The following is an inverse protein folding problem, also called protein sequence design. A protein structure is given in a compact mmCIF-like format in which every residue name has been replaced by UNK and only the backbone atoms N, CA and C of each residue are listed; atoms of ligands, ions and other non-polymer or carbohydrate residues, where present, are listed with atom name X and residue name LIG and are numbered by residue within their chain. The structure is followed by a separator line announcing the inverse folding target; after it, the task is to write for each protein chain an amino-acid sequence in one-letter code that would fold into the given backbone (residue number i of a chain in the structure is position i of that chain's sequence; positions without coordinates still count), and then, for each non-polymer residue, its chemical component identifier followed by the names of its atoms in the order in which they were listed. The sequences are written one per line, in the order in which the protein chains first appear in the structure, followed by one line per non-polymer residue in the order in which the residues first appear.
data_IF_603773995927
#
_entry.id   IF_603773995927
#
_cell.length_a   1.000
_cell.length_b   1.000
_cell.length_c   1.000
_cell.angle_alpha   90.00
_cell.angle_beta   90.00
_cell.angle_gamma   90.00
#
_symmetry.space_group_name_H-M   'P 1'
#
loop_
_entity.id
_entity.type
_entity.pdbx_description
1 polymer ?
#
# COMPACT_ATOMS: atom_id res chain seq x y z
N UNK A 1 18.43 -11.68 5.51
CA UNK A 1 18.77 -10.64 6.04
C UNK A 1 17.44 -9.61 5.61
N UNK A 2 17.11 -9.00 6.56
CA UNK A 2 15.96 -7.69 6.21
C UNK A 2 16.68 -6.58 5.56
N UNK A 3 17.60 -6.80 5.02
CA UNK A 3 18.23 -5.31 4.22
C UNK A 3 18.24 -5.55 3.09
N UNK A 4 17.93 -6.79 2.46
CA UNK A 4 18.37 -7.62 1.00
C UNK A 4 17.19 -8.16 0.68
N UNK A 5 16.07 -7.64 0.40
CA UNK A 5 14.75 -7.33 -0.43
C UNK A 5 15.37 -7.71 -2.15
N UNK A 6 13.99 -8.13 -2.36
CA UNK A 6 14.25 -8.71 -3.58
C UNK A 6 12.36 -8.25 -4.28
N UNK A 7 12.57 -8.01 -5.88
CA UNK A 7 10.84 -8.46 -6.34
C UNK A 7 11.11 -9.46 -7.45
N UNK A 8 9.85 -10.22 -7.71
CA UNK A 8 10.04 -11.41 -8.49
C UNK A 8 8.80 -11.49 -9.06
N UNK A 9 8.00 -12.02 -10.24
CA UNK A 9 7.29 -12.47 -11.09
C UNK A 9 7.62 -13.85 -11.22
N UNK A 10 6.04 -14.36 -11.17
CA UNK A 10 6.03 -15.46 -11.84
C UNK A 10 4.41 -15.45 -12.82
N UNK A 11 4.77 -16.66 -12.96
CA UNK A 11 3.18 -17.34 -14.22
C UNK A 11 1.84 -17.21 -13.05
N UNK A 12 0.51 -17.27 -13.40
CA UNK A 12 -0.43 -17.50 -12.41
C UNK A 12 -0.76 -19.09 -11.43
N UNK A 13 0.17 -20.06 -12.21
CA UNK A 13 0.68 -21.48 -11.71
C UNK A 13 1.85 -21.35 -10.69
N UNK A 14 2.42 -19.99 -10.50
CA UNK A 14 3.69 -20.22 -9.70
C UNK A 14 5.02 -20.30 -10.66
N UNK A 15 5.09 -20.71 -11.39
CA UNK A 15 5.68 -21.13 -12.24
C UNK A 15 6.48 -19.93 -12.88
N UNK A 16 7.83 -20.25 -13.52
CA UNK A 16 9.08 -19.29 -14.29
C UNK A 16 9.07 -18.44 -13.86
N UNK A 17 9.49 -18.77 -12.38
CA UNK A 17 9.75 -17.82 -11.44
C UNK A 17 11.16 -16.83 -11.51
N UNK A 18 11.13 -15.22 -11.86
CA UNK A 18 12.28 -14.62 -12.32
C UNK A 18 12.31 -13.63 -11.53
N UNK A 19 13.56 -13.51 -10.97
CA UNK A 19 14.48 -12.23 -10.06
C UNK A 19 13.75 -10.75 -11.25
N UNK A 20 13.25 -9.68 -10.83
CA UNK A 20 12.85 -8.39 -11.25
C UNK A 20 13.70 -7.37 -10.79
N UNK A 21 13.29 -7.32 -9.68
CA UNK A 21 14.33 -6.08 -8.86
C UNK A 21 15.58 -7.09 -8.11
N UNK A 22 16.62 -7.09 -8.42
CA UNK A 22 17.76 -7.98 -7.38
C UNK A 22 18.14 -7.53 -6.08
N UNK A 23 18.03 -8.23 -5.34
CA UNK A 23 18.84 -8.33 -3.94
C UNK A 23 19.70 -7.08 -3.50
N UNK A 24 19.30 -6.11 -2.67
CA UNK A 24 20.69 -5.44 -2.46
C UNK A 24 19.93 -3.69 -3.39
N UNK A 25 18.81 -3.54 -4.23
CA UNK A 25 18.30 -2.56 -4.78
C UNK A 25 16.95 -1.78 -4.10
N UNK A 26 16.56 -2.81 -3.14
CA UNK A 26 15.29 -2.54 -2.36
C UNK A 26 15.75 -3.27 -0.62
N UNK A 27 15.22 -2.46 0.31
CA UNK A 27 15.42 -3.62 1.60
C UNK A 27 14.56 -4.34 1.93
N UNK A 28 13.30 -3.73 2.04
CA UNK A 28 12.17 -4.38 2.51
C UNK A 28 10.87 -3.82 1.60
N UNK A 29 10.91 -4.70 0.52
CA UNK A 29 9.50 -4.06 -0.42
C UNK A 29 8.65 -4.85 0.15
N UNK A 30 7.01 -4.06 0.62
CA UNK A 30 6.12 -4.51 1.08
C UNK A 30 5.15 -3.81 -0.16
N UNK A 31 4.16 -3.28 0.09
CA UNK A 31 3.21 -3.34 -0.83
C UNK A 31 3.56 -2.95 -2.14
N UNK A 32 2.72 -3.37 -3.11
CA UNK A 32 3.34 -3.15 -4.65
C UNK A 32 2.22 -2.83 -5.21
N UNK A 33 1.94 -1.89 -6.28
CA UNK A 33 0.86 -1.64 -7.52
C UNK A 33 1.65 -1.71 -8.77
N UNK A 34 1.00 -2.41 -9.42
CA UNK A 34 1.14 -2.15 -11.34
C UNK A 34 0.37 -1.57 -11.85
N UNK A 35 1.34 -0.30 -12.55
CA UNK A 35 0.70 0.40 -13.71
C UNK A 35 0.79 0.05 -14.87
N UNK A 36 -0.31 -0.84 -15.17
CA UNK A 36 0.15 -1.21 -16.88
C UNK A 36 -0.23 -0.33 -17.59
N UNK A 37 -0.64 0.68 -17.67
CA UNK A 37 -0.83 1.78 -18.67
C UNK A 37 0.21 2.44 -18.87
N UNK A 38 0.47 2.51 -18.18
CA UNK A 38 2.26 3.40 -18.25
C UNK A 38 3.60 2.46 -17.52
N UNK A 39 3.52 0.93 -17.64
CA UNK A 39 4.58 0.03 -17.66
C UNK A 39 5.54 0.09 -16.70
N UNK A 40 4.89 0.78 -15.53
CA UNK A 40 5.52 0.52 -14.42
C UNK A 40 4.65 0.12 -13.09
N UNK A 41 5.68 -0.51 -12.42
CA UNK A 41 5.78 -1.29 -11.23
C UNK A 41 6.34 0.00 -9.80
N UNK A 42 5.42 0.29 -8.87
CA UNK A 42 5.69 0.92 -7.66
C UNK A 42 5.38 0.10 -6.49
N UNK A 43 6.36 0.68 -5.32
CA UNK A 43 6.08 -0.10 -3.77
C UNK A 43 6.94 0.43 -3.00
N UNK A 44 6.47 0.46 -1.86
CA UNK A 44 6.56 0.87 -0.33
C UNK A 44 8.07 0.24 -0.13
N UNK A 45 9.49 0.72 0.35
CA UNK A 45 10.29 -0.12 0.65
C UNK A 45 10.51 0.34 2.08
N UNK A 46 9.84 -0.53 3.02
CA UNK A 46 9.47 -0.25 4.31
C UNK A 46 10.78 0.31 5.06
N UNK A 47 11.49 -0.38 5.59
CA UNK A 47 13.21 -0.07 6.45
C UNK A 47 13.88 0.46 5.40
N UNK A 48 14.19 0.88 4.15
CA UNK A 48 14.74 1.58 3.25
C UNK A 48 13.82 2.93 3.55
N UNK A 49 12.86 3.47 3.93
CA UNK A 49 11.91 4.59 4.22
C UNK A 49 11.83 5.04 3.01
N UNK A 50 11.50 4.43 1.63
CA UNK A 50 11.48 5.27 0.63
C UNK A 50 10.14 4.82 -0.38
N UNK A 51 9.96 5.63 -1.04
CA UNK A 51 8.65 4.75 -2.17
C UNK A 51 9.80 4.89 -3.83
N UNK A 52 9.34 4.02 -4.40
CA UNK A 52 10.15 3.53 -5.30
C UNK A 52 9.66 3.19 -6.29
N UNK A 53 10.03 3.30 -7.81
CA UNK A 53 9.50 2.62 -9.22
C UNK A 53 10.68 2.39 -10.04
N UNK A 54 10.10 1.39 -10.97
CA UNK A 54 10.73 0.32 -11.79
C UNK A 54 10.12 0.17 -13.12
N UNK A 55 10.57 0.02 -14.54
CA UNK A 55 9.83 -0.58 -15.47
C UNK A 55 9.24 -2.22 -14.81
N UNK A 56 7.99 -2.79 -15.77
CA UNK A 56 7.70 -3.67 -15.68
C UNK A 56 8.74 -4.99 -15.03
N UNK A 57 9.68 -4.58 -16.25
CA UNK A 57 10.86 -5.73 -16.26
C UNK A 57 12.12 -5.59 -15.56
N UNK A 58 11.45 -4.50 -14.33
CA UNK A 58 12.66 -4.04 -13.19
C UNK A 58 13.79 -3.50 -13.44
N UNK A 59 13.60 -3.40 -14.69
CA UNK A 59 14.92 -1.87 -15.25
C UNK A 59 14.10 -0.81 -14.80
N UNK A 60 15.70 0.51 -15.20
CA UNK A 60 14.92 1.71 -13.89
C UNK A 60 14.91 1.77 -13.02
N UNK A 61 15.11 1.22 -12.37
CA UNK A 61 14.80 1.45 -10.11
C UNK A 61 14.99 2.66 -10.17
N UNK A 62 14.29 3.18 -9.44
CA UNK A 62 14.49 4.79 -9.24
C UNK A 62 13.86 4.75 -7.95
N UNK A 63 14.05 6.18 -7.69
CA UNK A 63 13.42 6.26 -5.53
C UNK A 63 12.66 7.86 -5.89
N UNK A 64 11.65 7.75 -5.50
CA UNK A 64 10.78 8.62 -5.80
C UNK A 64 10.35 9.69 -4.49
N UNK A 65 10.66 8.81 -3.46
CA UNK A 65 10.45 9.68 -2.21
C UNK A 65 11.42 8.92 -1.29
N UNK A 66 12.39 10.01 -0.07
CA UNK A 66 13.31 9.77 0.82
C UNK A 66 12.29 9.95 2.15
N UNK A 67 11.93 9.33 2.89
CA UNK A 67 10.97 9.55 4.07
C UNK A 67 11.93 9.80 5.51
N UNK A 68 13.32 8.85 5.20
CA UNK A 68 14.72 8.92 6.41
C UNK A 68 15.73 8.69 5.62
N UNK A 69 16.71 8.57 6.56
CA UNK A 69 17.87 7.52 6.16
C UNK A 69 17.74 5.94 6.89
N UNK A 70 18.03 4.78 5.97
CA UNK A 70 18.17 3.72 6.74
C UNK A 70 18.93 2.81 7.69
N UNK A 71 19.70 3.78 8.03
CA UNK A 71 20.77 3.38 8.77
C UNK A 71 20.71 4.36 10.21
N UNK A 72 20.32 5.66 10.22
CA UNK A 72 20.24 6.81 10.78
C UNK A 72 18.89 6.57 11.65
N UNK A 73 17.64 6.06 11.04
CA UNK A 73 16.67 6.06 11.27
C UNK A 73 16.00 4.65 11.69
N UNK A 74 16.67 3.95 11.51
CA UNK A 74 16.02 2.31 11.44
C UNK A 74 14.91 2.03 11.94
N UNK A 75 15.03 2.14 13.30
CA UNK A 75 13.81 1.96 14.35
C UNK A 75 12.86 3.14 14.45
N UNK A 76 12.95 3.80 13.70
CA UNK A 76 12.03 5.04 13.61
C UNK A 76 11.13 4.57 12.19
N UNK A 77 10.13 4.23 12.92
CA UNK A 77 8.67 3.94 12.30
C UNK A 77 7.52 4.53 11.82
N UNK A 78 7.87 5.60 12.16
CA UNK A 78 7.52 7.21 11.52
C UNK A 78 7.27 7.25 10.12
N UNK A 79 8.70 6.71 9.74
CA UNK A 79 9.29 6.65 8.34
C UNK A 79 9.06 5.56 7.59
N UNK A 80 8.73 4.52 8.31
CA UNK A 80 8.55 2.98 7.65
C UNK A 80 7.01 3.09 6.59
N UNK A 81 7.45 3.41 5.51
CA UNK A 81 6.52 3.13 3.94
C UNK A 81 6.31 2.00 3.40
N UNK A 82 4.65 1.85 3.87
CA UNK A 82 4.31 0.28 3.47
C UNK A 82 2.99 -0.23 2.46
N UNK A 83 2.29 1.21 2.43
CA UNK A 83 1.09 1.04 1.42
C UNK A 83 1.05 1.88 0.13
N UNK A 84 0.83 2.04 -1.17
CA UNK A 84 1.06 2.45 -2.32
C UNK A 84 0.14 2.96 -3.03
N UNK A 85 -0.92 3.91 -3.62
CA UNK A 85 -1.92 3.89 -4.59
C UNK A 85 -1.63 5.14 -5.16
N UNK A 86 -2.20 5.46 -6.33
CA UNK A 86 -1.79 5.94 -7.55
C UNK A 86 -2.89 6.62 -8.09
N UNK A 87 -3.47 7.89 -8.55
CA UNK A 87 -4.33 8.75 -8.80
C UNK A 87 -3.67 9.70 -9.66
N UNK A 88 -3.48 9.01 -11.12
CA UNK A 88 -3.41 9.09 -12.22
C UNK A 88 -3.71 10.12 -12.70
N UNK A 89 -5.10 10.52 -12.60
CA UNK A 89 -6.05 11.84 -13.02
C UNK A 89 -5.51 13.08 -12.46
N UNK A 90 -4.64 12.72 -11.63
CA UNK A 90 -4.51 14.13 -10.83
C UNK A 90 -2.72 13.83 -10.84
N UNK A 91 -1.67 13.01 -11.22
CA UNK A 91 -0.48 13.06 -11.41
C UNK A 91 -0.20 12.67 -9.75
N UNK A 92 -0.63 12.05 -8.39
CA UNK A 92 -0.37 11.35 -7.34
C UNK A 92 -0.32 10.22 -6.89
N UNK A 93 0.56 9.85 -6.25
CA UNK A 93 1.11 8.84 -5.53
C UNK A 93 0.88 8.98 -3.91
N UNK A 94 -0.03 8.38 -3.30
CA UNK A 94 -0.17 8.11 -2.18
C UNK A 94 0.80 6.79 -1.34
N UNK A 95 0.67 6.94 -0.03
CA UNK A 95 1.26 5.90 0.83
C UNK A 95 1.33 5.87 1.83
N UNK A 96 0.94 4.83 2.74
CA UNK A 96 1.37 4.94 4.20
C UNK A 96 2.16 5.33 5.15
N UNK A 97 2.76 5.71 6.17
CA UNK A 97 3.57 5.32 6.97
C UNK A 97 3.07 5.43 8.29
N UNK A 98 3.35 3.84 8.77
CA UNK A 98 2.75 3.27 9.91
C UNK A 98 2.90 3.98 11.22
N UNK A 99 3.95 3.92 11.85
CA UNK A 99 4.38 4.30 12.43
C UNK A 99 4.65 3.86 13.79
N UNK A 100 4.82 4.02 15.02
CA UNK A 100 4.87 3.16 15.91
C UNK A 100 3.94 1.95 16.36
N UNK A 101 3.80 0.76 17.10
CA UNK A 101 2.49 0.45 16.98
C UNK A 101 1.62 1.41 18.35
N UNK A 102 0.48 1.08 17.70
CA UNK A 102 -0.67 1.96 18.43
C UNK A 102 -0.38 3.19 19.08
N UNK A 103 0.25 4.09 18.80
CA UNK A 103 1.11 5.06 19.02
C UNK A 103 -0.08 6.45 18.50
N UNK A 104 -1.02 6.20 17.49
CA UNK A 104 -1.56 6.81 16.84
C UNK A 104 -0.77 8.19 15.95
N UNK A 105 0.06 7.38 15.36
CA UNK A 105 1.20 8.00 14.91
C UNK A 105 1.15 7.96 13.25
N UNK A 106 0.60 6.83 12.72
CA UNK A 106 -0.18 6.73 11.14
C UNK A 106 -0.10 7.70 10.49
N UNK A 107 0.38 7.97 9.67
CA UNK A 107 -0.23 8.75 8.29
C UNK A 107 -0.54 8.29 6.62
N UNK A 108 -1.15 8.62 6.49
CA UNK A 108 -1.48 8.58 4.66
C UNK A 108 -0.73 10.07 3.88
N UNK A 109 0.61 9.96 3.24
CA UNK A 109 0.64 11.13 2.61
C UNK A 109 0.70 11.01 1.10
N UNK A 110 0.84 12.25 0.10
CA UNK A 110 0.24 12.31 -1.08
C UNK A 110 2.01 12.96 -1.70
N UNK A 111 2.15 13.34 -2.91
CA UNK A 111 2.73 14.09 -3.69
C UNK A 111 2.54 13.87 -5.38
N UNK A 112 3.48 14.43 -5.91
CA UNK A 112 3.33 14.03 -7.26
C UNK A 112 3.93 12.49 -7.89
N UNK A 113 3.40 12.23 -8.56
CA UNK A 113 4.50 10.81 -8.93
C UNK A 113 5.64 11.34 -9.58
N UNK A 114 5.64 12.21 -10.35
CA UNK A 114 7.04 12.54 -10.91
C UNK A 114 7.87 14.21 -9.94
N UNK A 115 9.15 13.82 -9.66
CA UNK A 115 9.46 14.77 -8.60
C UNK A 115 9.64 15.98 -9.16
N UNK A 116 9.48 16.98 -8.66
CA UNK A 116 9.23 18.70 -9.07
C UNK A 116 10.68 18.73 -9.71
N UNK A 117 10.32 19.75 -10.88
CA UNK A 117 12.06 20.00 -11.99
C UNK A 117 12.78 20.38 -11.04
N UNK A 118 14.02 20.28 -10.60
CA UNK A 118 15.13 21.11 -10.22
C UNK A 118 15.47 19.88 -8.54
N UNK A 119 14.47 19.12 -8.88
CA UNK A 119 14.43 18.12 -6.93
C UNK A 119 14.87 16.99 -7.11
N UNK A 120 15.46 16.42 -6.01
CA UNK A 120 15.25 15.03 -5.65
C UNK A 120 14.33 14.46 -4.76
N UNK A 121 14.40 13.23 -4.68
CA UNK A 121 13.36 12.01 -4.04
C UNK A 121 13.87 12.50 -2.48
N UNK A 122 15.06 13.19 -2.07
CA UNK A 122 15.27 13.72 -0.74
C UNK A 122 14.71 15.47 -0.28
N UNK A 123 14.96 15.99 -1.28
CA UNK A 123 14.47 17.38 -1.17
C UNK A 123 13.23 17.79 -1.74
N UNK A 124 12.30 16.83 -2.11
CA UNK A 124 11.00 17.49 -2.85
C UNK A 124 10.46 17.97 -2.04
N UNK A 125 9.99 18.93 -2.13
CA UNK A 125 8.57 19.95 -1.66
C UNK A 125 7.51 19.87 -1.91
N UNK A 126 6.74 19.06 -2.38
CA UNK A 126 5.75 18.81 -2.50
C UNK A 126 4.93 17.74 -1.69
N UNK A 127 5.52 17.22 -0.77
CA UNK A 127 4.96 15.98 0.09
C UNK A 127 4.17 16.96 1.37
N UNK A 128 2.80 16.30 0.74
CA UNK A 128 1.85 16.47 1.85
C UNK A 128 1.06 15.42 2.93
N UNK A 129 0.69 15.73 4.29
CA UNK A 129 -0.11 14.80 5.04
C UNK A 129 -1.15 14.62 4.29
N UNK A 130 -1.68 13.76 4.02
CA UNK A 130 -3.38 13.87 3.56
C UNK A 130 -4.50 13.76 4.75
N UNK A 131 -3.47 12.48 5.91
CA UNK A 131 -4.46 11.84 7.04
C UNK A 131 -3.36 11.78 7.87
N UNK A 132 -3.90 11.88 9.19
CA UNK A 132 -2.52 11.89 10.65
C UNK A 132 -3.21 11.28 11.58
N UNK A 133 -2.62 10.94 12.38
CA UNK A 133 -3.73 9.90 13.76
C UNK A 133 -3.94 9.16 13.64
N UNK A 134 -3.59 8.16 12.59
CA UNK A 134 -4.29 7.13 12.05
C UNK A 134 -3.58 6.12 12.82
N UNK A 135 -3.69 4.95 14.05
CA UNK A 135 -3.28 3.82 14.52
C UNK A 135 -2.08 3.32 13.97
N UNK A 136 -2.56 2.59 12.94
CA UNK A 136 -1.36 1.70 11.96
C UNK A 136 -1.79 1.54 10.29
N UNK A 137 -2.14 2.74 9.92
CA UNK A 137 -2.25 2.27 8.24
C UNK A 137 -1.43 1.35 7.26
N UNK A 138 -1.88 0.31 6.62
CA UNK A 138 -0.92 -0.43 5.84
C UNK A 138 -1.01 -0.50 4.32
N UNK A 139 -1.97 -0.46 3.76
CA UNK A 139 -2.40 -1.25 2.72
C UNK A 139 -2.79 -0.11 2.05
N UNK A 140 -3.34 0.63 0.69
CA UNK A 140 -3.85 1.34 0.23
C UNK A 140 -4.60 0.81 -1.10
N UNK A 141 -5.63 1.29 -1.22
CA UNK A 141 -6.60 1.26 -3.08
C UNK A 141 -7.48 1.94 -3.19
N UNK A 142 -7.45 2.26 -4.58
CA UNK A 142 -7.70 3.70 -4.74
C UNK A 142 -8.77 3.65 -5.94
N UNK A 143 -9.96 4.08 -6.08
CA UNK A 143 -10.51 3.85 -6.97
C UNK A 143 -11.25 4.99 -7.84
N UNK A 144 -10.54 4.89 -8.70
CA UNK A 144 -10.33 6.43 -9.90
C UNK A 144 -11.74 6.63 -10.38
N UNK A 145 -13.00 5.85 -10.28
CA UNK A 145 -13.70 6.14 -10.93
C UNK A 145 -15.27 7.25 -9.59
N UNK A 146 -14.97 6.11 -8.26
CA UNK A 146 -15.74 6.97 -7.17
C UNK A 146 -15.18 8.26 -6.10
N UNK A 147 -13.45 8.22 -7.01
CA UNK A 147 -12.28 8.87 -5.94
C UNK A 147 -12.28 8.39 -4.69
N UNK A 148 -12.49 7.35 -4.36
CA UNK A 148 -12.39 6.94 -2.95
C UNK A 148 -11.13 6.34 -2.26
N UNK A 149 -10.60 6.47 -1.52
CA UNK A 149 -9.15 5.65 -1.47
C UNK A 149 -9.64 4.99 0.27
N UNK A 150 -9.30 3.67 -0.14
CA UNK A 150 -9.61 2.21 1.15
C UNK A 150 -7.81 2.12 1.48
N UNK A 151 -8.17 1.53 2.88
CA UNK A 151 -6.62 1.30 3.41
C UNK A 151 -7.34 0.00 4.45
N UNK A 152 -6.04 -0.53 5.14
CA UNK A 152 -6.11 -1.16 6.24
C UNK A 152 -5.11 -0.83 7.39
N UNK A 153 -5.99 -0.72 8.22
CA UNK A 153 -5.36 -0.11 9.84
C UNK A 153 -5.01 -2.07 10.48
N UNK A 154 -3.92 -1.61 10.94
CA UNK A 154 -3.63 -3.14 11.69
C UNK A 154 -3.81 -2.91 13.30
N UNK A 155 -3.93 -1.51 14.01
CA UNK A 155 -3.84 -0.99 15.29
C UNK A 155 -4.88 -1.51 15.81
N UNK A 156 -4.82 -1.44 17.03
CA UNK A 156 -6.03 -1.96 18.04
C UNK A 156 -7.20 -0.93 17.93
N UNK A 157 -8.40 -1.48 18.33
CA UNK A 157 -9.40 -1.25 18.68
C UNK A 157 -9.98 -0.17 19.36
N UNK A 158 -10.72 0.55 19.12
CA UNK A 158 -11.90 0.60 17.66
C UNK A 158 -11.30 1.30 16.58
N UNK A 159 -10.47 2.05 16.51
CA UNK A 159 -9.93 2.78 14.99
C UNK A 159 -9.09 1.84 14.28
N UNK A 160 -8.53 0.49 14.72
CA UNK A 160 -7.45 -0.17 14.20
C UNK A 160 -8.64 -1.77 14.37
N UNK A 161 -7.51 -2.77 13.26
CA UNK A 161 -8.25 -4.37 12.93
C UNK A 161 -9.04 -3.95 12.25
N UNK A 162 -8.83 -2.74 10.85
CA UNK A 162 -10.21 -1.88 10.26
C UNK A 162 -9.71 -2.33 8.65
N UNK A 163 -11.27 -1.82 8.20
CA UNK A 163 -10.30 -1.08 6.56
C UNK A 163 -11.74 0.19 6.55
N UNK A 164 -10.83 0.75 6.31
CA UNK A 164 -11.22 2.31 6.11
C UNK A 164 -11.51 3.08 4.72
N UNK A 165 -12.35 3.33 4.39
CA UNK A 165 -12.87 5.15 3.52
C UNK A 165 -12.69 6.12 3.73
N UNK A 166 -12.35 6.66 2.92
CA UNK A 166 -12.20 8.37 2.73
C UNK A 166 -12.23 9.19 1.56
N UNK A 167 -13.20 9.83 1.05
CA UNK A 167 -12.81 10.60 -0.23
C UNK A 167 -11.26 11.13 -0.57
N UNK A 168 -10.76 11.05 -1.10
CA UNK A 168 -9.83 11.83 -1.55
C UNK A 168 -9.49 13.48 -1.69
N UNK A 169 -11.08 13.45 -2.35
CA UNK A 169 -11.45 15.25 -2.01
C UNK A 169 -11.57 15.47 -0.75
N UNK A 170 -12.34 15.31 -0.11
CA UNK A 170 -12.35 15.42 1.19
C UNK A 170 -11.34 16.02 2.18
N UNK A 171 -12.02 16.77 3.03
CA UNK A 171 -11.00 17.83 3.61
C UNK A 171 -10.71 16.60 5.03
N UNK A 172 -8.87 17.10 5.81
CA UNK A 172 -8.26 16.21 6.55
C UNK A 172 -9.39 15.79 7.78
N UNK A 173 -10.44 17.32 8.15
CA UNK A 173 -11.11 16.91 9.78
C UNK A 173 -12.33 16.12 9.35
N UNK A 174 -12.63 15.73 8.44
CA UNK A 174 -13.56 14.92 7.97
C UNK A 174 -13.23 13.34 8.42
N UNK A 175 -13.77 12.74 9.35
CA UNK A 175 -13.02 11.74 9.92
C UNK A 175 -13.34 10.63 8.83
N UNK A 176 -12.43 9.23 8.62
CA UNK A 176 -13.07 8.05 7.54
C UNK A 176 -13.89 7.37 8.37
N UNK A 177 -15.13 7.08 7.27
CA UNK A 177 -15.93 5.41 7.31
C UNK A 177 -14.89 4.59 7.69
N UNK A 178 -15.31 3.86 8.58
CA UNK A 178 -14.84 2.27 8.76
C UNK A 178 -15.82 1.41 8.34
N UNK A 179 -15.19 0.41 7.35
CA UNK A 179 -16.24 -0.22 6.66
C UNK A 179 -16.22 -1.56 7.39
N UNK A 180 -15.19 -2.08 7.49
CA UNK A 180 -14.82 -3.23 8.16
C UNK A 180 -14.22 -3.26 9.68
N UNK A 181 -14.44 -4.02 10.73
CA UNK A 181 -13.85 -3.80 12.10
C UNK A 181 -13.71 -5.29 12.62
N UNK A 182 -12.88 -5.47 13.60
CA UNK A 182 -12.61 -6.89 14.20
C UNK A 182 -11.93 -7.80 13.28
N UNK A 183 -10.86 -7.23 12.33
CA UNK A 183 -10.16 -7.70 11.49
C UNK A 183 -8.87 -8.38 12.65
N UNK A 184 -7.92 -9.09 12.08
CA UNK A 184 -6.87 -9.62 12.66
C UNK A 184 -5.75 -9.42 12.73
N UNK A 185 -4.96 -8.30 12.55
CA UNK A 185 -4.14 -7.48 12.20
C UNK A 185 -4.25 -7.49 10.44
N UNK A 186 -4.86 -6.70 9.82
CA UNK A 186 -5.38 -6.32 8.79
C UNK A 186 -4.03 -5.46 7.89
N UNK A 187 -4.07 -6.21 6.68
CA UNK A 187 -2.78 -6.51 6.11
C UNK A 187 -2.71 -5.69 4.47
N UNK A 188 -3.09 -7.15 3.94
CA UNK A 188 -3.52 -6.82 2.37
C UNK A 188 -4.56 -6.30 1.93
N UNK A 189 -5.18 -6.01 1.07
CA UNK A 189 -6.25 -4.92 0.53
C UNK A 189 -6.33 -5.28 -1.13
N UNK A 190 -7.33 -5.62 -1.81
CA UNK A 190 -7.40 -5.41 -3.28
C UNK A 190 -8.88 -4.72 -3.80
N UNK A 191 -9.06 -4.85 -5.13
CA UNK A 191 -10.26 -4.22 -5.11
C UNK A 191 -10.88 -4.85 -6.67
N UNK A 192 -11.84 -5.40 -6.73
CA UNK A 192 -12.44 -5.26 -7.98
C UNK A 192 -13.33 -4.56 -8.54
N UNK A 193 -13.34 -3.36 -8.72
CA UNK A 193 -13.99 -2.04 -8.58
C UNK A 193 -15.34 -2.70 -9.83
N UNK A 194 -14.57 -3.30 -10.97
CA UNK A 194 -15.57 -3.96 -12.15
C UNK A 194 -16.84 -4.47 -11.43
N UNK A 195 -16.47 -5.69 -10.30
CA UNK A 195 -17.33 -6.51 -9.90
C UNK A 195 -17.94 -6.25 -8.98
N UNK A 196 -17.87 -4.70 -7.77
CA UNK A 196 -18.36 -4.14 -6.84
C UNK A 196 -17.87 -5.06 -5.61
N UNK A 197 -16.48 -5.25 -5.44
CA UNK A 197 -16.40 -6.11 -4.68
C UNK A 197 -14.88 -5.70 -3.85
N UNK A 198 -14.00 -6.00 -2.89
CA UNK A 198 -12.94 -5.84 -1.83
C UNK A 198 -12.42 -7.44 -1.53
N UNK A 199 -11.14 -7.14 -1.43
CA UNK A 199 -10.56 -8.47 -0.67
C UNK A 199 -9.91 -8.00 0.28
N UNK A 200 -9.47 -8.45 1.15
CA UNK A 200 -8.84 -8.15 2.74
C UNK A 200 -8.19 -9.05 3.39
N UNK A 201 -6.97 -9.41 3.21
CA UNK A 201 -6.06 -10.29 4.45
C UNK A 201 -5.98 -9.38 5.47
N UNK A 202 -5.54 -10.74 6.52
CA UNK A 202 -5.24 -10.62 7.82
C UNK A 202 -4.01 -11.50 8.29
N UNK A 203 -3.36 -11.23 9.65
CA UNK A 203 -2.37 -12.11 10.18
C UNK A 203 -3.08 -13.26 10.83
N UNK A 204 -3.92 -13.63 11.09
CA UNK A 204 -4.77 -14.90 11.15
C UNK A 204 -5.13 -15.77 10.37
N UNK A 205 -4.61 -15.01 8.92
CA UNK A 205 -4.69 -16.22 7.45
C UNK A 205 -6.43 -16.29 7.47
N UNK A 206 -7.16 -15.29 7.72
CA UNK A 206 -8.24 -15.10 6.73
C UNK A 206 -8.08 -14.41 5.55
N UNK A 207 -8.93 -14.51 4.73
CA UNK A 207 -8.90 -13.88 3.38
C UNK A 207 -10.74 -14.18 3.39
N UNK A 208 -11.25 -12.86 3.16
CA UNK A 208 -12.38 -11.74 3.42
C UNK A 208 -12.91 -11.37 2.42
N UNK A 209 -13.94 -11.40 1.72
CA UNK A 209 -14.77 -10.29 0.77
C UNK A 209 -15.95 -10.02 1.22
N UNK A 210 -16.21 -8.60 0.43
CA UNK A 210 -17.25 -7.70 0.83
C UNK A 210 -17.74 -6.82 -0.44
N UNK A 211 -18.54 -6.51 -0.68
CA UNK A 211 -19.05 -5.26 -1.57
C UNK A 211 -18.17 -4.13 -1.14
N UNK A 212 -17.83 -2.85 -1.89
CA UNK A 212 -16.85 -2.03 -1.90
C UNK A 212 -17.58 -0.98 -0.79
N UNK A 213 -18.95 -1.63 -0.49
CA UNK A 213 -19.39 -0.56 0.87
C UNK A 213 -19.13 -0.87 2.07
N UNK A 214 -18.65 -2.21 2.45
CA UNK A 214 -18.19 -2.95 3.35
C UNK A 214 -19.03 -3.86 3.79
N UNK A 215 -20.16 -4.09 2.85
CA UNK A 215 -21.50 -4.57 3.50
C UNK A 215 -21.40 -6.32 2.54
N UNK A 216 -21.86 -7.10 3.29
CA UNK A 216 -21.80 -8.91 3.10
C UNK A 216 -20.39 -9.30 3.18
N UNK A 217 -19.43 -8.79 4.31
CA UNK A 217 -18.02 -9.35 5.07
C UNK A 217 -18.42 -11.04 5.18
N UNK A 218 -17.47 -11.73 4.34
CA UNK A 218 -17.79 -13.24 4.84
C UNK A 218 -16.08 -13.58 4.44
N UNK A 219 -15.80 -14.52 4.86
CA UNK A 219 -14.61 -15.07 5.02
C UNK A 219 -14.49 -15.87 3.66
N UNK A 220 -13.97 -16.25 2.49
CA UNK A 220 -13.66 -16.83 1.74
C UNK A 220 -11.99 -18.11 1.95
N UNK A 221 -11.26 -17.89 2.25
CA UNK A 221 -10.68 -18.78 3.17
C UNK A 221 -9.91 -18.67 4.64
N UNK A 222 -9.87 -19.40 5.30
CA UNK A 222 -9.61 -19.54 6.69
C UNK A 222 -8.10 -20.39 6.41
N UNK A 223 -7.42 -19.60 8.37
CA UNK A 223 -5.63 -20.76 8.43
C UNK A 223 -4.93 -20.68 7.66
N UNK A 224 -4.53 -20.31 6.42
CA UNK A 224 -3.74 -20.09 5.47
C UNK A 224 -2.59 -19.48 5.72
N UNK A 225 -2.08 -19.17 6.81
CA UNK A 225 -0.94 -18.58 7.75
C UNK A 225 -1.05 -17.29 7.70
N UNK A 226 0.04 -16.89 8.27
CA UNK A 226 0.17 -15.34 8.29
C UNK A 226 0.18 -15.18 6.64
N UNK A 227 -0.82 -14.22 6.18
CA UNK A 227 -0.98 -13.38 4.78
C UNK A 227 -0.98 -11.71 5.18
N UNK A 228 -0.04 -11.32 4.24
CA UNK A 228 0.86 -10.32 4.44
C UNK A 228 0.43 -9.76 2.84
N UNK A 229 -0.16 -9.62 1.76
CA UNK A 229 -0.54 -9.00 0.66
C UNK A 229 -1.78 -9.46 -0.03
N UNK A 230 -2.58 -9.21 -0.66
CA UNK A 230 -3.28 -9.79 -1.63
C UNK A 230 -3.70 -8.74 -3.56
N UNK A 231 -4.18 -9.56 -4.45
CA UNK A 231 -4.13 -8.93 -5.39
C UNK A 231 -5.22 -9.42 -6.08
N UNK A 232 -5.96 -9.00 -6.61
CA UNK A 232 -7.25 -8.95 -7.65
C UNK A 232 -6.78 -9.19 -9.15
N UNK A 233 -6.75 -10.38 -9.67
CA UNK A 233 -6.66 -10.29 -11.06
C UNK A 233 -8.10 -10.83 -11.65
N UNK A 234 -8.39 -10.26 -12.64
CA UNK A 234 -9.55 -10.60 -13.61
C UNK A 234 -9.08 -12.20 -14.36
N UNK A 235 -10.25 -12.65 -14.77
CA UNK A 235 -9.80 -13.97 -15.14
C UNK A 235 -9.40 -13.01 -16.78
N UNK A 236 -7.98 -14.37 -17.60
CA UNK A 236 -7.72 -13.72 -18.53
C UNK A 236 -8.67 -13.79 -19.52
N UNK A 237 -9.15 -13.09 -20.85
CA UNK A 237 -9.94 -12.89 -21.79
C UNK A 237 -9.42 -14.19 -21.95
N UNK A 238 -10.45 -15.61 -22.81
CA UNK A 238 -10.44 -16.80 -23.40
C UNK A 238 -9.92 -16.18 -24.50
#
# INVERSE_FOLDING_TARGET
DADDGSIERCDFDGKNRVTIVPRGATHTPKQMLLDLTNGKLYWADREGMRMMRANLDGSKVETLVVAGDAKANRGDATKWCVGVALDHARGQLYWTQKGSDNAGQGRILRAGIEIPAGETAASRTDVEVWRAGLPEPIDLEFDPASRLMYWTDRGDPPAGNTLNLAAVDAPASEPPKILINHLMEAIGLALDVAGGRLFVTDLAGTIYTASLDGSGVKPLAMAQGNLTGVAYAGAPER
#
